data_IF_944092338327
#
_entry.id   IF_944092338327
#
_cell.length_a   1.000
_cell.length_b   1.000
_cell.length_c   1.000
_cell.angle_alpha   90.00
_cell.angle_beta   90.00
_cell.angle_gamma   90.00
#
_symmetry.space_group_name_H-M   'P 1'
#
loop_
_entity.id
_entity.type
_entity.pdbx_description
1 polymer ?
#
# COMPACT_ATOMS: atom_id res chain seq x y z
N UNK A 1 25.50 7.91 -16.87
CA UNK A 1 25.83 6.19 -16.78
C UNK A 1 24.91 5.88 -15.40
N UNK A 2 24.21 5.16 -15.68
CA UNK A 2 23.68 4.51 -14.24
C UNK A 2 24.10 2.78 -13.99
N UNK A 3 25.11 2.89 -14.45
CA UNK A 3 25.97 0.90 -14.08
C UNK A 3 26.25 0.45 -12.76
N UNK A 4 26.19 1.61 -12.00
CA UNK A 4 26.45 1.32 -10.79
C UNK A 4 25.36 0.84 -10.08
N UNK A 5 23.98 1.67 -10.10
CA UNK A 5 22.68 1.34 -9.64
C UNK A 5 22.72 -0.30 -9.65
N UNK A 6 22.51 -0.81 -8.72
CA UNK A 6 21.74 -2.04 -8.25
C UNK A 6 20.75 -2.01 -7.27
N UNK A 7 19.89 -1.09 -6.66
CA UNK A 7 18.55 -1.26 -6.54
C UNK A 7 17.81 0.49 -6.76
N UNK A 8 16.44 0.03 -6.83
CA UNK A 8 15.78 1.13 -7.59
C UNK A 8 15.07 1.56 -5.89
N UNK A 9 14.06 2.32 -5.64
CA UNK A 9 13.27 2.53 -4.50
C UNK A 9 11.55 3.27 -5.04
N UNK A 10 10.92 2.72 -4.60
CA UNK A 10 9.52 3.77 -4.85
C UNK A 10 8.48 3.76 -3.29
N UNK A 11 7.91 4.67 -3.30
CA UNK A 11 7.86 5.17 -2.18
C UNK A 11 6.77 6.46 -1.94
N UNK A 12 6.10 6.60 -0.74
CA UNK A 12 5.35 7.40 -0.97
C UNK A 12 3.59 7.72 -1.11
N UNK A 13 3.67 7.18 -2.72
CA UNK A 13 2.35 7.03 -3.58
C UNK A 13 2.36 5.75 -4.34
N UNK A 14 1.41 5.24 -4.31
CA UNK A 14 1.53 3.58 -5.04
C UNK A 14 2.02 4.21 -6.75
N UNK A 15 2.91 3.45 -7.48
CA UNK A 15 3.41 3.28 -8.38
C UNK A 15 2.54 2.60 -9.51
N UNK A 16 2.03 3.23 -10.88
CA UNK A 16 1.47 2.95 -11.81
C UNK A 16 2.43 1.81 -12.55
N UNK A 17 2.14 0.62 -12.56
CA UNK A 17 2.42 -0.08 -13.17
C UNK A 17 3.24 -0.40 -14.78
N UNK A 18 2.71 0.67 -15.58
CA UNK A 18 3.22 1.17 -16.53
C UNK A 18 4.75 1.60 -16.37
N UNK A 19 4.47 3.02 -15.45
CA UNK A 19 5.40 3.60 -14.50
C UNK A 19 6.76 2.95 -14.05
N UNK A 20 6.38 1.89 -13.34
CA UNK A 20 7.23 1.05 -12.80
C UNK A 20 7.70 0.28 -13.66
N UNK A 21 7.34 -0.36 -14.67
CA UNK A 21 8.05 -1.02 -15.98
C UNK A 21 8.91 -0.25 -16.77
N UNK A 22 8.48 1.30 -16.99
CA UNK A 22 9.35 2.26 -17.39
C UNK A 22 10.40 2.03 -16.52
N UNK A 23 10.34 2.54 -15.50
CA UNK A 23 11.82 2.75 -14.27
C UNK A 23 12.78 1.70 -14.15
N UNK A 24 12.09 0.64 -14.02
CA UNK A 24 12.62 -0.97 -14.08
C UNK A 24 13.62 -1.08 -15.78
N UNK A 25 13.21 -1.09 -16.53
CA UNK A 25 13.62 -1.13 -17.81
C UNK A 25 14.50 0.16 -18.14
N UNK A 26 14.13 1.12 -18.14
CA UNK A 26 14.91 2.77 -18.55
C UNK A 26 16.21 2.69 -17.68
N UNK A 27 15.19 2.96 -16.05
CA UNK A 27 16.63 3.62 -14.97
C UNK A 27 17.04 2.32 -14.65
N UNK A 28 16.74 1.30 -14.25
CA UNK A 28 17.55 -0.03 -13.84
C UNK A 28 18.15 -0.59 -14.27
N UNK A 29 17.90 -0.65 -15.91
CA UNK A 29 18.62 -1.53 -16.81
C UNK A 29 17.80 -3.33 -17.14
N UNK A 30 16.82 -3.27 -16.65
CA UNK A 30 16.20 -4.19 -16.55
C UNK A 30 16.88 -5.49 -15.79
N UNK A 31 17.46 -4.46 -14.91
CA UNK A 31 18.29 -5.75 -13.62
C UNK A 31 18.45 -5.12 -12.41
N UNK A 32 17.87 -4.16 -12.16
CA UNK A 32 17.42 -3.71 -10.73
C UNK A 32 16.63 -3.85 -10.50
N UNK A 33 16.15 -4.39 -9.19
CA UNK A 33 14.48 -4.80 -8.63
C UNK A 33 14.83 -3.23 -7.80
N UNK A 34 13.02 -3.24 -8.14
CA UNK A 34 12.48 -2.27 -7.46
C UNK A 34 11.88 -2.63 -6.17
N UNK A 35 12.48 -1.80 -4.75
CA UNK A 35 11.59 -2.17 -3.57
C UNK A 35 10.52 -0.98 -3.93
N UNK A 36 9.34 -1.30 -4.14
CA UNK A 36 7.87 -0.62 -3.77
C UNK A 36 7.64 -0.98 -2.41
N UNK A 37 7.38 0.20 -1.55
CA UNK A 37 7.15 0.26 -0.27
C UNK A 37 6.37 0.73 0.27
N UNK A 38 5.00 -0.08 1.56
CA UNK A 38 4.34 0.76 2.02
C UNK A 38 4.54 1.37 3.34
N UNK A 39 4.77 2.39 3.60
CA UNK A 39 4.42 2.97 5.29
C UNK A 39 3.75 3.91 5.39
N UNK A 40 4.10 4.42 6.73
CA UNK A 40 3.55 5.85 7.00
C UNK A 40 4.29 6.52 7.92
N UNK A 41 3.99 7.87 8.43
CA UNK A 41 4.87 8.28 9.60
C UNK A 41 4.24 7.85 10.70
N UNK A 42 3.09 7.20 11.04
CA UNK A 42 2.42 6.44 12.08
C UNK A 42 3.10 5.46 12.26
N UNK A 43 3.12 4.28 11.32
CA UNK A 43 3.94 3.44 11.64
C UNK A 43 5.39 3.04 11.97
N UNK A 44 6.06 4.19 11.68
CA UNK A 44 7.70 4.68 11.92
C UNK A 44 8.57 3.76 11.58
N UNK A 45 8.06 2.78 10.31
CA UNK A 45 8.56 2.31 9.92
C UNK A 45 7.94 1.20 8.49
N UNK A 46 8.69 0.74 7.53
CA UNK A 46 8.58 -0.30 6.23
C UNK A 46 7.42 -1.59 7.37
N UNK A 47 6.32 -1.29 6.27
CA UNK A 47 5.63 -2.49 6.82
C UNK A 47 5.50 -3.82 5.71
N UNK A 48 4.81 -3.07 4.58
CA UNK A 48 5.03 -4.05 3.29
C UNK A 48 5.96 -3.65 2.74
N UNK A 49 6.99 -4.63 2.05
CA UNK A 49 7.82 -3.90 1.16
C UNK A 49 8.47 -5.55 0.84
N UNK A 50 8.85 -5.75 -0.48
CA UNK A 50 9.88 -6.74 -1.47
C UNK A 50 11.42 -6.92 -0.63
N UNK A 51 11.76 -8.24 0.00
CA UNK A 51 13.16 -8.10 0.24
C UNK A 51 13.63 -8.49 -0.49
N UNK A 52 14.78 -7.95 -1.77
CA UNK A 52 15.64 -7.79 -3.18
C UNK A 52 16.11 -9.17 -3.07
N UNK A 53 15.96 -9.85 -4.10
CA UNK A 53 16.73 -11.44 -4.22
C UNK A 53 16.53 -12.59 -3.54
N UNK A 54 14.98 -12.27 -2.39
CA UNK A 54 14.42 -13.00 -1.61
C UNK A 54 12.90 -12.89 -2.18
N UNK A 55 12.10 -11.60 -2.64
CA UNK A 55 10.38 -12.08 -2.87
C UNK A 55 10.52 -11.62 -5.12
N UNK A 56 10.27 -12.13 -5.37
CA UNK A 56 9.79 -11.78 -6.61
C UNK A 56 8.48 -10.70 -6.44
N UNK A 57 8.88 -10.11 -7.92
CA UNK A 57 8.66 -8.52 -7.76
C UNK A 57 7.17 -8.71 -8.97
N UNK A 58 5.93 -8.02 -8.54
CA UNK A 58 4.94 -7.88 -9.33
C UNK A 58 4.85 -6.04 -9.57
N UNK A 59 5.26 -5.59 -10.69
CA UNK A 59 4.59 -3.95 -11.28
C UNK A 59 3.20 -3.62 -10.41
N UNK A 60 3.87 -2.72 -9.75
CA UNK A 60 2.97 -1.96 -8.73
C UNK A 60 2.28 -2.06 -7.38
N UNK A 61 3.05 -3.48 -7.04
CA UNK A 61 2.94 -4.03 -5.75
C UNK A 61 3.76 -3.84 -4.84
N UNK A 62 3.43 -3.15 -3.44
CA UNK A 62 4.29 -3.21 -2.49
C UNK A 62 4.57 -4.54 -2.02
N UNK A 63 4.26 -5.90 -2.56
CA UNK A 63 4.65 -7.24 -2.18
C UNK A 63 3.50 -7.75 -0.89
N UNK A 64 5.05 -8.22 0.18
CA UNK A 64 4.61 -8.87 0.89
C UNK A 64 4.87 -8.12 2.48
N UNK A 65 3.81 -8.09 3.79
CA UNK A 65 4.55 -7.43 4.76
C UNK A 65 5.85 -8.09 5.36
N UNK A 66 6.56 -7.02 6.07
CA UNK A 66 8.11 -7.24 6.68
C UNK A 66 7.75 -8.70 7.63
N UNK A 67 8.87 -9.27 8.12
CA UNK A 67 8.64 -10.44 9.05
C UNK A 67 7.84 -9.67 10.07
N UNK A 68 7.17 -10.20 11.36
CA UNK A 68 6.56 -9.86 12.02
C UNK A 68 4.97 -8.36 11.97
N UNK A 69 5.16 -8.24 10.79
CA UNK A 69 3.74 -7.61 10.26
C UNK A 69 2.93 -8.38 9.48
N UNK A 70 1.08 -8.21 10.66
CA UNK A 70 0.18 -8.89 10.30
C UNK A 70 -0.72 -7.88 9.68
N UNK A 71 0.05 -7.49 8.50
CA UNK A 71 -1.18 -7.18 7.80
C UNK A 71 -2.56 -7.52 7.18
N UNK A 72 -4.02 -7.05 7.00
CA UNK A 72 -4.91 -7.59 6.46
C UNK A 72 -5.71 -6.55 5.86
N UNK A 73 -6.35 -7.32 4.56
CA UNK A 73 -7.50 -6.05 4.17
C UNK A 73 -8.43 -6.51 4.67
N UNK A 74 -9.69 -5.41 5.11
CA UNK A 74 -10.81 -6.15 5.67
C UNK A 74 -12.28 -5.09 5.64
N UNK A 75 -13.50 -5.72 5.75
CA UNK A 75 -14.03 -4.77 4.96
C UNK A 75 -14.62 -3.65 6.24
N UNK A 76 -15.98 -3.06 6.01
CA UNK A 76 -16.47 -1.98 6.98
C UNK A 76 -16.73 -2.27 8.74
N UNK A 77 -16.94 -3.80 8.73
CA UNK A 77 -17.28 -4.38 10.17
C UNK A 77 -15.90 -5.25 10.44
N UNK A 78 -14.73 -4.98 9.96
CA UNK A 78 -13.56 -5.13 10.03
C UNK A 78 -13.27 -7.03 10.33
N UNK A 79 -14.19 -7.68 9.46
CA UNK A 79 -13.99 -8.46 9.33
C UNK A 79 -12.92 -9.07 7.71
N UNK A 80 -12.31 -10.20 7.54
CA UNK A 80 -10.96 -10.27 6.24
C UNK A 80 -12.44 -10.23 5.46
N UNK A 81 -11.92 -9.54 4.36
CA UNK A 81 -12.06 -10.03 2.83
C UNK A 81 -11.07 -11.10 2.36
N UNK A 82 -12.20 -11.81 1.22
CA UNK A 82 -11.34 -12.79 0.81
C UNK A 82 -10.43 -12.28 -0.34
N UNK A 83 -9.25 -13.25 -0.61
CA UNK A 83 -8.31 -12.56 -1.33
C UNK A 83 -9.05 -11.96 -2.82
N UNK A 84 -8.21 -11.32 -3.47
CA UNK A 84 -8.47 -10.52 -4.84
C UNK A 84 -9.77 -9.13 -4.47
N UNK A 85 -10.41 -9.31 -3.60
CA UNK A 85 -10.96 -8.56 -3.29
C UNK A 85 -10.69 -6.87 -2.47
N UNK A 86 -10.93 -5.53 -2.86
CA UNK A 86 -10.50 -4.57 -2.11
C UNK A 86 -11.56 -4.13 -0.65
N UNK A 87 -10.56 -3.75 -0.10
CA UNK A 87 -10.93 -3.30 1.55
C UNK A 87 -9.90 -2.09 2.37
N UNK A 88 -10.07 -2.18 3.19
CA UNK A 88 -9.47 -1.24 4.39
C UNK A 88 -8.26 -2.13 4.54
N UNK A 89 -6.97 -1.75 4.24
CA UNK A 89 -6.01 -2.21 5.32
C UNK A 89 -5.63 -1.82 6.55
N UNK A 90 -5.49 -2.45 7.32
CA UNK A 90 -4.84 -2.66 8.62
C UNK A 90 -4.36 -3.72 9.14
N UNK A 91 -3.09 -3.53 10.26
CA UNK A 91 -2.50 -3.80 10.84
C UNK A 91 -2.78 -4.69 12.12
N UNK A 92 -3.04 -5.98 12.29
CA UNK A 92 -3.90 -7.04 13.51
C UNK A 92 -2.98 -6.63 14.64
N UNK A 93 -1.73 -6.78 14.55
CA UNK A 93 -1.04 -6.50 16.13
C UNK A 93 0.27 -5.22 15.96
N UNK A 94 0.48 -5.16 17.55
CA UNK A 94 1.69 -3.92 17.99
C UNK A 94 2.46 -4.24 17.14
N UNK A 95 3.35 -3.78 16.98
CA UNK A 95 4.91 -3.40 16.07
C UNK A 95 5.86 -2.44 16.99
N UNK A 96 7.28 -3.06 17.09
CA UNK A 96 7.55 -1.95 17.89
C UNK A 96 7.63 -0.58 17.45
N UNK A 97 7.70 -0.01 16.17
CA UNK A 97 8.22 0.93 15.61
C UNK A 97 6.43 2.40 15.77
N UNK A 98 5.63 1.56 16.03
CA UNK A 98 4.13 2.13 16.05
C UNK A 98 3.92 2.99 16.72
N UNK A 99 3.09 4.18 16.01
CA UNK A 99 2.90 5.27 16.80
C UNK A 99 1.91 5.24 18.25
N UNK A 100 2.11 5.60 19.44
CA UNK A 100 2.07 5.24 20.95
C UNK A 100 0.91 6.72 21.02
N UNK A 101 0.15 7.44 20.56
CA UNK A 101 -0.19 8.76 20.54
C UNK A 101 -0.42 9.91 19.47
N UNK A 102 -0.85 10.84 20.04
CA UNK A 102 -0.72 11.98 18.71
C UNK A 102 -0.60 13.20 20.93
N UNK A 103 0.27 14.09 20.59
CA UNK A 103 0.41 14.84 21.53
C UNK A 103 -0.69 16.11 21.85
N UNK A 104 -0.99 15.45 23.12
CA UNK A 104 -2.21 16.88 23.34
C UNK A 104 -3.71 16.17 22.99
N UNK A 105 -3.78 15.03 22.60
CA UNK A 105 -4.72 14.81 21.80
C UNK A 105 -5.31 12.79 22.00
N UNK A 106 -4.47 12.43 22.96
CA UNK A 106 -5.03 11.06 23.03
C UNK A 106 -6.92 10.42 22.37
N UNK A 107 -7.37 10.75 22.35
CA UNK A 107 -9.15 10.42 21.90
C UNK A 107 -8.72 10.47 20.13
N UNK A 108 -8.45 11.64 19.48
CA UNK A 108 -7.94 11.83 18.43
C UNK A 108 -6.92 10.30 17.67
N UNK A 109 -6.26 9.74 18.59
CA UNK A 109 -5.39 8.48 18.42
C UNK A 109 -5.90 7.78 18.12
N UNK A 110 -6.95 7.39 18.71
CA UNK A 110 -7.72 6.06 19.30
C UNK A 110 -9.11 5.82 18.29
N UNK A 111 -9.70 7.04 17.97
CA UNK A 111 -10.41 7.53 16.91
C UNK A 111 -10.32 7.22 15.49
N UNK A 112 -9.32 8.11 15.02
CA UNK A 112 -8.56 8.00 13.69
C UNK A 112 -7.89 6.05 13.67
N UNK A 113 -7.35 6.06 14.66
CA UNK A 113 -6.22 4.95 14.26
C UNK A 113 -6.68 3.44 14.56
N UNK A 114 -7.54 3.38 15.59
CA UNK A 114 -8.21 2.33 16.57
C UNK A 114 -9.89 2.74 16.43
N UNK A 115 -10.46 2.72 15.01
CA UNK A 115 -12.10 3.12 15.67
C UNK A 115 -12.52 1.84 16.45
N UNK A 116 -13.58 2.30 16.81
CA UNK A 116 -14.91 1.44 17.22
C UNK A 116 -15.39 0.76 16.21
N UNK A 117 -16.04 0.96 14.99
CA UNK A 117 -16.08 0.32 14.51
C UNK A 117 -15.37 -0.79 13.89
N UNK A 118 -14.30 -0.83 14.04
CA UNK A 118 -13.50 -2.05 14.05
C UNK A 118 -13.06 -2.71 14.83
N UNK A 119 -13.74 -2.51 15.72
CA UNK A 119 -13.28 -3.07 17.41
C UNK A 119 -12.71 -2.57 17.72
N UNK A 120 -11.93 -1.90 17.78
CA UNK A 120 -10.98 -0.33 18.44
C UNK A 120 -9.66 -1.37 18.73
N UNK A 121 -9.24 -2.55 17.99
CA UNK A 121 -8.11 -3.15 18.07
C UNK A 121 -7.31 -3.13 16.92
N UNK A 122 -7.79 -2.91 15.98
CA UNK A 122 -6.99 -3.17 14.84
C UNK A 122 -6.55 -1.78 13.99
N UNK A 123 -5.24 -1.71 13.83
CA UNK A 123 -4.88 -0.31 13.61
C UNK A 123 -5.30 0.15 11.88
N UNK A 124 -6.11 1.05 11.88
CA UNK A 124 -6.78 1.21 10.47
C UNK A 124 -5.48 2.57 9.72
N UNK A 125 -5.13 1.65 8.72
CA UNK A 125 -3.83 2.65 7.63
C UNK A 125 -4.78 3.95 7.18
N UNK A 126 -5.84 4.27 7.14
CA UNK A 126 -6.68 5.06 5.91
C UNK A 126 -6.27 4.88 4.67
N UNK A 127 -5.96 3.76 4.33
CA UNK A 127 -5.60 3.51 2.85
C UNK A 127 -6.60 2.02 2.46
N UNK A 128 -6.92 2.42 1.49
CA UNK A 128 -7.71 0.86 0.51
C UNK A 128 -6.64 0.06 0.08
N UNK A 129 -6.63 -1.30 0.21
CA UNK A 129 -5.83 -2.17 -0.71
C UNK A 129 -6.55 -3.53 -1.12
N UNK A 130 -6.08 -4.06 -1.81
CA UNK A 130 -6.18 -5.56 -2.36
C UNK A 130 -5.26 -6.60 -2.01
N UNK A 131 -5.37 -7.79 -1.93
CA UNK A 131 -4.04 -8.82 -1.78
C UNK A 131 -4.91 -9.64 -2.80
N UNK A 132 -4.03 -10.14 -3.31
CA UNK A 132 -4.04 -10.99 -4.66
C UNK A 132 -3.82 -12.79 -3.99
N UNK A 133 -4.26 -13.74 -4.85
CA UNK A 133 -4.13 -14.63 -4.45
C UNK A 133 -3.00 -15.77 -4.18
N UNK A 134 -1.44 -14.68 -4.09
CA UNK A 134 -0.01 -15.13 -4.19
C UNK A 134 0.38 -14.41 -3.25
N UNK A 135 -1.25 -13.34 -2.16
CA UNK A 135 -0.19 -12.68 -0.79
C UNK A 135 0.28 -11.44 -1.10
N UNK A 136 0.12 -10.76 -2.49
CA UNK A 136 0.89 -9.38 -2.91
C UNK A 136 -0.12 -8.54 -2.10
N UNK A 137 0.50 -7.45 -1.74
CA UNK A 137 -0.33 -6.36 -1.41
C UNK A 137 -0.29 -5.32 -2.61
N UNK A 138 -1.71 -4.80 -2.61
CA UNK A 138 -1.81 -3.32 -3.75
C UNK A 138 -2.36 -2.60 -3.53
N UNK A 139 -1.47 -1.28 -2.71
CA UNK A 139 -2.29 -0.27 -2.37
C UNK A 139 -3.36 0.76 -3.36
N UNK A 140 -4.80 0.80 -3.19
CA UNK A 140 -5.18 1.79 -4.13
C UNK A 140 -5.45 3.27 -3.77
N UNK A 141 -4.95 3.57 -2.78
CA UNK A 141 -4.93 5.48 -2.42
C UNK A 141 -5.78 5.22 -0.99
N UNK A 142 -6.12 6.17 -0.56
CA UNK A 142 -6.35 6.75 0.77
C UNK A 142 -8.47 6.84 0.35
N UNK A 143 -8.05 6.11 1.60
CA UNK A 143 -9.58 5.86 1.79
C UNK A 143 -10.97 7.05 1.77
N UNK A 144 -10.75 8.24 2.26
CA UNK A 144 -11.38 9.14 1.61
C UNK A 144 -10.77 9.88 0.74
N UNK A 145 -10.33 9.65 -0.21
CA UNK A 145 -10.26 9.88 -1.96
C UNK A 145 -10.45 8.95 -3.16
N UNK A 146 -11.16 7.16 -2.15
CA UNK A 146 -11.91 6.85 -3.18
C UNK A 146 -13.60 6.92 -3.67
N UNK A 147 -13.57 7.45 -5.16
CA UNK A 147 -14.56 7.56 -5.75
C UNK A 147 -15.73 6.30 -5.75
N UNK A 148 -16.60 6.67 -5.14
CA UNK A 148 -18.31 6.00 -5.45
C UNK A 148 -18.99 5.53 -6.68
N UNK A 149 -18.43 4.84 -7.12
CA UNK A 149 -19.09 5.21 -8.98
C UNK A 149 -20.27 3.79 -9.07
N UNK A 150 -21.71 4.33 -8.49
CA UNK A 150 -22.40 2.72 -8.39
C UNK A 150 -22.31 1.99 -8.29
N UNK A 151 -21.46 1.74 -6.76
CA UNK A 151 -21.34 0.63 -6.04
C UNK A 151 -20.00 0.06 -6.30
N UNK A 152 -19.28 0.94 -7.25
CA UNK A 152 -17.71 0.44 -7.20
C UNK A 152 -16.78 1.15 -6.54
N UNK A 153 -15.55 0.97 -5.49
CA UNK A 153 -15.21 1.79 -5.39
C UNK A 153 -13.49 1.76 -6.22
N UNK A 154 -13.36 3.04 -6.81
CA UNK A 154 -12.67 3.59 -7.62
C UNK A 154 -11.01 4.57 -7.09
N UNK A 155 -10.30 4.06 -7.32
CA UNK A 155 -9.22 4.68 -6.10
C UNK A 155 -8.52 5.75 -7.44
N UNK A 156 -8.18 7.08 -7.10
CA UNK A 156 -7.64 7.79 -7.86
C UNK A 156 -6.26 7.40 -8.89
N UNK A 157 -5.73 6.30 -8.60
CA UNK A 157 -4.68 5.69 -9.57
C UNK A 157 -5.25 4.82 -10.52
N UNK A 158 -6.46 4.14 -10.48
CA UNK A 158 -7.07 3.74 -11.63
C UNK A 158 -7.48 4.62 -12.66
N UNK A 159 -7.98 5.84 -12.25
CA UNK A 159 -8.42 6.87 -13.66
C UNK A 159 -7.39 7.37 -13.89
N UNK A 160 -6.15 7.78 -13.26
CA UNK A 160 -4.88 8.34 -13.44
C UNK A 160 -4.65 7.15 -14.63
N UNK A 161 -4.62 5.96 -14.44
CA UNK A 161 -4.02 5.19 -15.08
C UNK A 161 -4.66 4.82 -16.75
N UNK A 162 -6.16 5.02 -16.08
CA UNK A 162 -7.05 5.49 -17.23
C UNK A 162 -6.48 5.60 -18.31
N UNK A 163 -6.33 7.20 -18.09
CA UNK A 163 -6.04 8.45 -18.64
C UNK A 163 -4.77 8.54 -19.49
N UNK A 164 -3.87 8.03 -18.63
CA UNK A 164 -2.20 7.78 -18.78
C UNK A 164 -1.66 7.04 -20.20
N UNK A 165 -3.19 6.00 -20.13
CA UNK A 165 -3.49 4.96 -21.45
C UNK A 165 -3.34 5.61 -22.59
N UNK A 166 -4.15 6.58 -22.75
CA UNK A 166 -4.61 7.93 -23.91
C UNK A 166 -3.56 8.60 -24.21
N UNK A 167 -3.13 8.27 -25.43
CA UNK A 167 -1.65 8.84 -26.29
C UNK A 167 -1.80 10.74 -26.01
N UNK A 168 -3.01 11.42 -25.90
CA UNK A 168 -3.14 12.17 -25.57
C UNK A 168 -2.90 13.92 -24.23
N UNK A 169 -2.90 12.40 -23.39
CA UNK A 169 -2.50 12.99 -21.94
C UNK A 169 -1.30 12.52 -21.28
N UNK A 170 -0.86 13.59 -20.88
CA UNK A 170 0.54 13.13 -20.26
C UNK A 170 0.73 12.96 -18.78
#
# INVERSE_FOLDING_TARGET
DLSSLRLLGSVGEPINPEAWMWYYTTVGGSRCPIVDTWWQTETGAHMISPMPGATPLKPGSCTKPLPGIMAAIVDETGNDVELGKGGFLVIKRPWPAMIRTIYGDPDRYRKSYYPEDLGGKLYLAGDGANCDLDGYFWIMGRIDDVLNVSGHRLGTMEIESALVANPHVA
#
